data_IF_949245235088
#
_entry.id   IF_949245235088
#
_cell.length_a   1.000
_cell.length_b   1.000
_cell.length_c   1.000
_cell.angle_alpha   90.00
_cell.angle_beta   90.00
_cell.angle_gamma   90.00
#
_symmetry.space_group_name_H-M   'P 1'
#
loop_
_entity.id
_entity.type
_entity.pdbx_description
1 polymer ?
#
# COMPACT_ATOMS: atom_id res chain seq x y z
N UNK A 1 -4.06 -14.04 -14.06
CA UNK A 1 -3.27 -13.75 -12.51
C UNK A 1 -3.54 -12.35 -11.86
N UNK A 2 -3.88 -11.89 -11.06
CA UNK A 2 -4.12 -10.96 -10.25
C UNK A 2 -2.87 -10.86 -9.43
N UNK A 3 -2.09 -9.53 -9.18
CA UNK A 3 -0.86 -9.11 -8.45
C UNK A 3 -1.18 -9.60 -7.34
N UNK A 4 -2.39 -9.76 -6.67
CA UNK A 4 -2.28 -9.94 -5.26
C UNK A 4 -2.90 -11.75 -5.51
N UNK A 5 -2.13 -12.30 -4.35
CA UNK A 5 -2.67 -13.63 -4.06
C UNK A 5 -3.57 -13.82 -2.77
N UNK A 6 -2.75 -13.17 -1.96
CA UNK A 6 -4.31 -13.62 -0.59
C UNK A 6 -5.18 -12.75 -0.52
N UNK A 7 -6.24 -13.19 0.24
CA UNK A 7 -7.85 -12.82 0.30
C UNK A 7 -7.44 -11.26 0.84
N UNK A 8 -6.62 -11.36 2.04
CA UNK A 8 -6.00 -9.73 2.85
C UNK A 8 -4.86 -9.28 2.46
N UNK A 9 -4.92 -8.19 2.21
CA UNK A 9 -3.44 -7.92 1.89
C UNK A 9 -3.16 -5.93 2.76
N UNK A 10 -1.90 -6.14 3.45
CA UNK A 10 -1.32 -4.97 4.17
C UNK A 10 -0.60 -4.33 3.67
N UNK A 11 -0.61 -3.00 2.82
CA UNK A 11 0.05 -2.12 2.36
C UNK A 11 0.97 -0.96 3.46
N UNK A 12 1.98 -1.77 3.56
CA UNK A 12 2.87 -0.52 4.50
C UNK A 12 4.09 0.09 4.26
N UNK A 13 5.21 0.45 4.91
CA UNK A 13 6.23 1.40 4.30
C UNK A 13 6.16 2.81 4.80
N UNK A 14 7.66 3.21 5.02
CA UNK A 14 8.09 4.33 5.47
C UNK A 14 6.61 6.26 4.67
N UNK A 15 6.97 6.90 5.36
CA UNK A 15 6.06 8.23 4.26
C UNK A 15 6.63 8.40 3.39
N UNK A 16 5.85 8.63 2.69
CA UNK A 16 5.76 9.09 1.09
C UNK A 16 6.20 7.88 0.20
N UNK A 17 5.96 6.65 0.58
CA UNK A 17 6.50 5.88 -0.61
C UNK A 17 5.91 5.54 -1.43
N UNK A 18 4.53 6.00 -1.65
CA UNK A 18 3.87 5.87 -2.32
C UNK A 18 2.48 4.86 -2.22
N UNK A 19 1.99 4.34 -1.14
CA UNK A 19 1.21 3.22 -0.36
C UNK A 19 -0.41 3.47 -0.92
N UNK A 20 -0.71 4.54 -0.75
CA UNK A 20 -2.01 4.98 -0.98
C UNK A 20 -2.33 4.69 -2.47
N UNK A 21 -1.59 5.57 -2.82
CA UNK A 21 -1.56 5.17 -4.79
C UNK A 21 -1.38 3.77 -5.24
N UNK A 22 -0.77 3.17 -4.54
CA UNK A 22 -0.23 1.70 -4.68
C UNK A 22 -1.88 1.33 -4.34
N UNK A 23 -1.91 1.49 -3.40
CA UNK A 23 -3.31 0.73 -2.58
C UNK A 23 -4.53 0.73 -3.51
N UNK A 24 -4.39 1.81 -4.14
CA UNK A 24 -5.74 2.32 -4.92
C UNK A 24 -5.73 2.32 -6.68
N UNK A 25 -4.55 1.76 -6.96
CA UNK A 25 -4.10 0.90 -8.36
C UNK A 25 -4.85 -0.39 -7.90
N UNK A 26 -3.99 -1.11 -6.81
CA UNK A 26 -4.46 -2.69 -6.41
C UNK A 26 -5.91 -3.11 -6.52
N UNK A 27 -6.72 -2.39 -5.78
CA UNK A 27 -8.05 -2.36 -5.24
C UNK A 27 -8.64 -2.27 -6.86
N UNK A 28 -8.44 -1.00 -7.61
CA UNK A 28 -9.10 -0.78 -8.91
C UNK A 28 -8.80 -2.21 -9.96
N UNK A 29 -7.82 -2.43 -10.11
CA UNK A 29 -7.28 -3.91 -10.63
C UNK A 29 -7.82 -5.12 -10.42
N UNK A 30 -8.00 -5.71 -9.12
CA UNK A 30 -8.58 -6.55 -8.35
C UNK A 30 -10.45 -6.75 -8.79
N UNK A 31 -10.92 -4.99 -8.26
CA UNK A 31 -12.12 -5.00 -9.13
C UNK A 31 -12.26 -5.31 -10.36
N UNK A 32 -11.61 -4.42 -11.75
CA UNK A 32 -11.70 -4.98 -12.85
C UNK A 32 -11.59 -6.50 -13.20
N UNK A 33 -10.86 -7.18 -12.32
CA UNK A 33 -10.96 -8.85 -12.21
C UNK A 33 -12.23 -9.06 -11.94
N UNK A 34 -13.12 -8.68 -11.15
CA UNK A 34 -14.40 -9.16 -11.24
C UNK A 34 -14.55 -9.73 -10.02
N UNK A 35 -13.29 -8.92 -8.90
CA UNK A 35 -13.28 -9.49 -7.44
C UNK A 35 -14.65 -8.41 -6.69
N UNK A 36 -15.04 -8.94 -5.44
CA UNK A 36 -15.44 -7.88 -4.56
C UNK A 36 -14.16 -7.48 -3.88
N UNK A 37 -14.25 -6.46 -3.60
CA UNK A 37 -12.77 -5.60 -2.86
C UNK A 37 -13.33 -4.41 -2.15
N UNK A 38 -12.90 -4.37 -0.78
CA UNK A 38 -12.85 -3.34 -0.05
C UNK A 38 -11.51 -3.16 0.60
N UNK A 39 -11.42 -1.23 0.27
CA UNK A 39 -10.18 -0.58 0.69
C UNK A 39 -10.43 -0.14 1.82
N UNK A 40 -9.21 -0.49 3.04
CA UNK A 40 -9.91 0.09 4.18
C UNK A 40 -8.31 1.34 4.78
N UNK A 41 -8.71 2.38 4.89
CA UNK A 41 -8.02 3.73 4.52
C UNK A 41 -7.86 3.23 6.44
N UNK A 42 -6.65 3.28 7.13
CA UNK A 42 -6.50 3.01 8.25
C UNK A 42 -5.12 4.64 8.42
N UNK A 43 -4.50 5.65 8.05
CA UNK A 43 -4.11 7.23 7.99
C UNK A 43 -5.01 7.65 8.58
N UNK A 44 -4.79 7.93 9.75
CA UNK A 44 -5.89 9.05 10.59
C UNK A 44 -4.85 10.17 10.88
N UNK A 45 -3.44 9.85 10.71
CA UNK A 45 -2.80 11.18 10.92
C UNK A 45 -2.34 12.12 9.68
N UNK A 46 -2.32 11.34 8.43
CA UNK A 46 -2.19 12.63 7.54
C UNK A 46 -3.48 13.20 6.79
N UNK A 47 -3.61 14.06 6.73
CA UNK A 47 -5.02 15.01 6.37
C UNK A 47 -4.83 15.51 4.73
N UNK A 48 -3.52 14.86 4.48
CA UNK A 48 -3.36 14.92 2.72
C UNK A 48 -3.16 13.75 2.36
N UNK A 49 -3.35 13.27 0.94
CA UNK A 49 -2.96 11.89 0.52
C UNK A 49 -3.77 11.04 0.83
N UNK A 50 -5.00 10.64 1.31
CA UNK A 50 -5.61 9.34 2.07
C UNK A 50 -6.34 8.91 1.13
N UNK A 51 -6.92 7.44 0.96
CA UNK A 51 -7.06 6.75 0.12
C UNK A 51 -8.72 7.04 0.06
N UNK A 52 -9.30 7.44 1.26
CA UNK A 52 -10.78 8.01 1.30
C UNK A 52 -11.07 9.11 0.73
N UNK A 53 -10.30 9.55 -0.14
CA UNK A 53 -10.52 10.95 -0.53
C UNK A 53 -10.68 10.52 -1.91
N UNK A 54 -10.30 9.38 -2.05
CA UNK A 54 -10.53 8.74 -3.97
C UNK A 54 -11.76 7.83 -3.52
N UNK A 55 -12.32 8.24 -3.11
CA UNK A 55 -13.74 7.05 -2.18
C UNK A 55 -14.53 7.00 -3.91
N UNK A 56 -14.65 8.07 -4.50
CA UNK A 56 -16.00 8.49 -5.91
C UNK A 56 -14.73 7.68 -6.72
N UNK A 57 -14.24 7.72 -6.86
CA UNK A 57 -13.29 7.08 -8.26
C UNK A 57 -13.29 5.72 -7.77
N UNK A 58 -13.30 5.03 -6.18
CA UNK A 58 -12.88 4.14 -5.85
C UNK A 58 -14.77 3.29 -6.10
N UNK A 59 -15.32 4.20 -5.81
CA UNK A 59 -17.00 3.30 -5.59
C UNK A 59 -17.85 3.23 -7.26
N UNK A 60 -17.07 4.36 -8.16
CA UNK A 60 -17.48 4.07 -9.62
C UNK A 60 -16.42 2.62 -9.93
N UNK A 61 -15.71 2.68 -9.81
CA UNK A 61 -14.88 1.36 -10.14
C UNK A 61 -15.30 0.23 -9.53
N UNK A 62 -16.42 -0.10 -8.24
CA UNK A 62 -16.53 -1.16 -7.47
C UNK A 62 -16.17 -1.53 -6.54
N UNK A 63 -15.30 -0.56 -6.21
CA UNK A 63 -14.51 -1.01 -4.85
C UNK A 63 -15.27 0.15 -3.91
N UNK A 64 -15.31 -0.90 -2.62
CA UNK A 64 -15.95 -0.47 -0.95
C UNK A 64 -14.88 0.35 -0.19
N UNK A 65 -15.00 1.30 -0.15
CA UNK A 65 -13.99 2.19 0.96
C UNK A 65 -14.63 2.37 2.92
N UNK A 66 -13.93 1.81 2.88
CA UNK A 66 -14.00 2.11 5.00
C UNK A 66 -12.76 2.93 5.11
N UNK A 67 -13.39 4.03 5.99
CA UNK A 67 -12.34 4.93 6.20
C UNK A 67 -12.69 6.14 7.45
N UNK A 68 -12.07 7.01 8.05
CA UNK A 68 -12.79 7.72 9.41
C UNK A 68 -13.98 8.66 8.73
N UNK A 69 -13.97 9.35 7.22
CA UNK A 69 -14.54 9.98 6.87
C UNK A 69 -15.68 9.05 6.64
N UNK A 70 -16.17 8.09 6.82
CA UNK A 70 -17.31 7.33 5.87
C UNK A 70 -18.12 6.80 7.37
N UNK A 71 -17.52 6.55 8.45
CA UNK A 71 -18.36 5.62 9.37
C UNK A 71 -19.01 6.86 10.25
N UNK A 72 -19.34 8.12 10.00
CA UNK A 72 -20.09 8.96 10.35
C UNK A 72 -20.98 9.44 9.90
N UNK A 73 -22.05 8.93 8.97
CA UNK A 73 -22.76 9.40 8.41
C UNK A 73 -24.16 9.14 8.60
N UNK A 74 -24.99 7.94 9.29
CA UNK A 74 -25.58 7.42 9.73
C UNK A 74 -25.70 6.48 10.96
N UNK A 75 -26.42 6.59 11.77
CA UNK A 75 -26.98 6.37 13.27
C UNK A 75 -26.67 4.44 13.14
N UNK A 76 -27.36 3.71 11.68
CA UNK A 76 -27.46 2.92 11.54
C UNK A 76 -25.90 1.75 11.07
N UNK A 77 -25.01 2.97 10.93
CA UNK A 77 -23.58 2.41 10.21
C UNK A 77 -22.56 1.70 11.48
N UNK A 78 -21.98 0.56 11.33
CA UNK A 78 -21.42 0.04 12.39
C UNK A 78 -20.30 0.93 12.92
N UNK A 79 -19.39 0.89 13.53
CA UNK A 79 -18.21 1.83 14.55
C UNK A 79 -17.30 1.81 13.60
N UNK A 80 -16.16 2.39 13.31
CA UNK A 80 -14.93 2.20 12.37
C UNK A 80 -14.53 0.50 12.55
N UNK A 81 -13.83 0.53 13.79
CA UNK A 81 -13.85 -0.82 14.35
C UNK A 81 -14.20 -1.62 13.72
N UNK A 82 -15.43 -1.72 14.15
CA UNK A 82 -16.47 -2.57 13.49
C UNK A 82 -16.86 -3.29 11.95
N UNK A 83 -16.85 -2.16 11.55
CA UNK A 83 -16.50 -2.36 10.24
C UNK A 83 -15.50 -2.58 9.27
N UNK A 84 -13.81 -2.58 9.88
CA UNK A 84 -13.00 -2.84 9.44
C UNK A 84 -12.82 -4.84 10.03
N UNK A 85 -13.60 -5.05 10.85
CA UNK A 85 -13.40 -6.50 11.69
C UNK A 85 -14.37 -7.02 10.52
N UNK A 86 -15.37 -6.51 10.35
CA UNK A 86 -16.23 -6.98 9.45
C UNK A 86 -15.61 -7.20 7.83
N UNK A 87 -15.14 -6.39 7.63
CA UNK A 87 -14.03 -6.66 6.35
C UNK A 87 -13.51 -7.80 6.42
N UNK A 88 -12.20 -7.62 7.18
CA UNK A 88 -11.72 -8.76 7.40
C UNK A 88 -12.36 -10.22 7.27
N UNK A 89 -13.42 -10.37 8.24
CA UNK A 89 -14.20 -11.54 8.13
C UNK A 89 -15.04 -12.29 7.32
N UNK A 90 -15.48 -11.16 6.21
CA UNK A 90 -16.33 -10.90 5.40
C UNK A 90 -15.10 -11.73 4.08
N UNK A 91 -16.01 -13.40 3.52
CA UNK A 91 -14.62 -13.37 2.43
C UNK A 91 -14.52 -12.63 1.11
N UNK A 92 -14.36 -11.36 1.28
CA UNK A 92 -14.41 -10.50 0.09
C UNK A 92 -12.13 -10.01 0.13
N UNK A 93 -12.15 -9.72 -0.90
CA UNK A 93 -10.76 -9.22 -1.07
C UNK A 93 -10.61 -7.91 -0.19
N UNK A 94 -10.07 -8.05 0.53
CA UNK A 94 -9.15 -6.69 2.15
C UNK A 94 -7.93 -6.62 1.48
N UNK A 95 -7.50 -4.89 1.50
CA UNK A 95 -6.49 -4.44 1.14
C UNK A 95 -6.61 -3.10 2.22
N UNK A 96 -5.24 -3.08 2.61
CA UNK A 96 -5.46 -2.35 4.05
C UNK A 96 -4.42 -0.87 3.59
N UNK A 97 -4.19 -0.18 3.60
CA UNK A 97 -3.77 0.93 3.66
C UNK A 97 -3.11 2.09 4.97
N UNK A 98 -2.03 1.46 5.22
CA UNK A 98 -1.25 1.61 6.62
C UNK A 98 -0.65 3.36 6.51
N UNK A 99 -1.24 4.03 7.63
CA UNK A 99 -0.38 5.47 7.48
C UNK A 99 1.56 5.39 7.27
N UNK A 100 2.02 5.65 7.09
CA UNK A 100 3.76 5.74 6.92
C UNK A 100 4.66 5.96 7.73
N UNK A 101 4.17 6.74 9.32
CA UNK A 101 4.65 6.62 10.38
C UNK A 101 4.06 5.58 11.80
N UNK A 102 4.89 6.16 12.90
CA UNK A 102 5.08 5.34 14.06
C UNK A 102 3.21 5.27 14.22
N UNK A 103 2.58 5.97 14.50
CA UNK A 103 0.99 6.59 14.75
C UNK A 103 0.26 5.38 13.71
N UNK A 104 0.87 4.98 12.66
CA UNK A 104 0.22 4.68 11.66
C UNK A 104 0.04 2.89 11.79
N UNK A 105 1.50 2.68 11.72
CA UNK A 105 2.11 1.23 12.03
C UNK A 105 1.45 0.96 13.68
N UNK A 106 1.25 1.95 14.70
CA UNK A 106 0.42 1.85 15.98
C UNK A 106 -1.16 1.14 15.65
N UNK A 107 -1.38 2.19 14.95
CA UNK A 107 -2.78 1.40 14.82
C UNK A 107 -3.26 0.88 14.31
N UNK A 108 -2.39 0.06 12.73
CA UNK A 108 -2.18 -1.08 12.99
C UNK A 108 -2.22 -2.57 13.77
N UNK A 109 -1.42 -2.13 14.45
CA UNK A 109 -0.99 -2.99 15.77
C UNK A 109 -2.45 -3.40 16.54
N UNK A 110 -3.51 -2.57 16.51
CA UNK A 110 -4.68 -2.70 17.51
C UNK A 110 -5.79 -3.80 16.41
N UNK A 111 -5.18 -4.43 15.24
CA UNK A 111 -5.99 -5.28 14.51
C UNK A 111 -5.27 -6.13 13.81
N UNK A 112 -3.60 -6.41 15.00
CA UNK A 112 -2.96 -7.28 14.36
C UNK A 112 -3.28 -8.76 14.98
N UNK A 113 -4.22 -9.27 15.64
CA UNK A 113 -4.58 -10.40 16.04
C UNK A 113 -5.73 -11.05 14.77
N UNK A 114 -6.65 -10.39 14.15
CA UNK A 114 -7.43 -10.32 13.18
C UNK A 114 -6.49 -10.71 12.02
N UNK A 115 -6.17 -9.54 11.75
CA UNK A 115 -5.43 -9.69 10.39
C UNK A 115 -4.13 -10.84 10.56
N UNK A 116 -3.49 -11.29 11.59
CA UNK A 116 -2.52 -12.66 11.47
C UNK A 116 -3.54 -13.99 11.52
N UNK A 117 -4.64 -13.84 11.90
CA UNK A 117 -5.89 -15.02 11.61
C UNK A 117 -6.16 -14.86 10.02
N UNK A 118 -6.36 -14.36 9.62
CA UNK A 118 -6.52 -14.34 8.10
C UNK A 118 -5.47 -14.11 7.47
N UNK A 119 -4.13 -15.09 7.87
CA UNK A 119 -2.83 -15.31 6.58
C UNK A 119 -2.65 -14.01 6.18
N UNK A 120 -2.36 -12.99 6.49
CA UNK A 120 -2.48 -12.04 5.10
C UNK A 120 -1.52 -11.93 4.32
N UNK A 121 -1.73 -10.93 3.23
CA UNK A 121 -0.05 -10.67 2.66
C UNK A 121 0.52 -9.59 3.11
N UNK A 122 1.37 -9.02 3.69
CA UNK A 122 2.11 -7.88 4.50
C UNK A 122 3.31 -6.93 3.31
N UNK A 123 2.93 -6.44 2.91
CA UNK A 123 3.95 -6.11 1.41
C UNK A 123 4.50 -4.66 2.02
N UNK A 124 5.78 -4.72 2.12
CA UNK A 124 6.20 -3.69 2.23
C UNK A 124 7.00 -2.85 1.17
N UNK A 125 6.21 -1.75 1.12
CA UNK A 125 6.80 -0.34 0.05
C UNK A 125 7.65 0.54 0.12
N UNK A 126 8.59 0.23 -0.70
CA UNK A 126 9.99 0.55 -0.83
C UNK A 126 10.23 1.49 -1.55
N UNK A 127 10.94 2.94 -1.09
CA UNK A 127 11.11 3.79 -2.03
C UNK A 127 12.78 4.83 -1.98
N UNK A 128 13.84 4.29 -2.96
CA UNK A 128 15.08 4.39 -2.68
C UNK A 128 15.21 6.49 -2.73
N UNK A 129 14.23 7.18 -2.73
CA UNK A 129 14.45 8.55 -3.02
C UNK A 129 13.49 9.03 -2.15
N UNK A 130 13.07 8.30 -0.88
CA UNK A 130 12.78 8.84 0.25
C UNK A 130 14.22 9.06 1.58
N UNK A 131 13.84 10.29 1.84
CA UNK A 131 14.33 10.41 2.82
C UNK A 131 14.59 9.64 4.19
N UNK A 132 15.70 9.08 4.77
CA UNK A 132 15.96 8.06 5.74
C UNK A 132 15.74 6.77 5.26
N UNK A 133 15.20 6.71 4.17
CA UNK A 133 15.74 5.04 3.20
C UNK A 133 16.22 5.13 1.87
N UNK A 134 17.43 5.95 1.89
CA UNK A 134 18.12 6.52 1.20
C UNK A 134 19.27 5.04 0.58
N UNK A 135 19.51 3.95 1.67
CA UNK A 135 20.28 3.09 1.66
C UNK A 135 19.32 1.66 1.82
N UNK A 136 19.48 0.83 1.09
CA UNK A 136 19.29 -0.40 1.62
C UNK A 136 18.61 -0.97 3.10
N UNK A 137 20.11 -0.59 3.75
CA UNK A 137 19.88 -1.36 5.54
C UNK A 137 18.85 -0.21 5.92
N UNK A 138 18.65 0.83 5.60
CA UNK A 138 18.01 2.27 6.39
C UNK A 138 16.74 1.70 6.44
N UNK A 139 16.24 1.29 5.17
CA UNK A 139 15.16 0.74 4.67
C UNK A 139 14.64 -0.91 5.40
N UNK A 140 15.60 -1.50 5.69
CA UNK A 140 15.08 -2.47 6.41
C UNK A 140 15.48 -2.22 8.05
N UNK A 141 16.05 -1.83 8.85
CA UNK A 141 15.77 -0.77 9.64
C UNK A 141 14.34 -0.29 9.91
N UNK A 142 13.79 0.95 9.22
CA UNK A 142 12.18 0.92 9.09
C UNK A 142 10.86 -0.29 9.19
N UNK A 143 11.46 -1.46 8.38
CA UNK A 143 10.53 -2.17 8.30
C UNK A 143 10.80 -2.93 9.52
N UNK A 144 11.58 -3.23 10.48
CA UNK A 144 11.75 -3.62 11.97
C UNK A 144 11.09 -2.71 13.03
N UNK A 145 11.07 -1.64 12.66
CA UNK A 145 10.16 -0.76 13.44
C UNK A 145 8.98 -0.52 13.01
N UNK A 146 8.09 -1.15 11.89
CA UNK A 146 7.24 -1.26 11.56
C UNK A 146 6.41 -2.75 11.80
N UNK A 147 7.49 -3.37 12.01
CA UNK A 147 7.01 -5.01 12.33
C UNK A 147 6.76 -4.91 13.68
N UNK A 148 7.61 -4.59 14.64
CA UNK A 148 7.46 -3.88 16.17
C UNK A 148 6.43 -3.41 16.30
N UNK A 149 6.00 -2.14 15.61
CA UNK A 149 4.67 -1.61 16.17
C UNK A 149 3.40 -2.30 15.90
N UNK A 150 3.16 -2.72 14.58
CA UNK A 150 2.41 -3.30 14.39
C UNK A 150 2.06 -4.67 14.43
N UNK A 151 3.11 -5.70 15.33
CA UNK A 151 3.17 -6.81 15.61
C UNK A 151 2.73 -7.71 14.38
N UNK A 152 2.85 -7.44 13.25
CA UNK A 152 2.79 -8.13 12.04
C UNK A 152 4.38 -8.37 11.18
N UNK A 153 4.78 -9.17 10.70
CA UNK A 153 5.77 -9.64 9.75
C UNK A 153 5.17 -9.42 8.49
N UNK A 154 6.53 -8.52 7.52
CA UNK A 154 6.31 -8.58 6.09
C UNK A 154 6.36 -9.42 5.84
N UNK A 155 5.80 -9.92 4.67
CA UNK A 155 5.63 -10.74 3.31
C UNK A 155 6.01 -10.98 1.90
N UNK A 156 6.70 -10.13 1.46
CA UNK A 156 6.73 -9.38 0.18
C UNK A 156 6.78 -7.75 0.07
N UNK A 157 7.74 -7.96 -0.81
CA UNK A 157 8.43 -6.53 -1.47
C UNK A 157 7.61 -5.79 -2.42
N UNK A 158 7.62 -4.70 -2.74
CA UNK A 158 7.38 -3.90 -3.76
C UNK A 158 8.04 -2.39 -3.96
N UNK A 159 8.76 -2.65 -5.15
CA UNK A 159 9.82 -0.95 -5.25
C UNK A 159 8.86 -0.66 -6.15
N UNK A 160 8.11 0.87 -5.00
CA UNK A 160 7.85 2.15 -5.38
C UNK A 160 9.02 3.07 -5.20
N UNK A 161 10.13 3.02 -5.91
CA UNK A 161 10.91 4.29 -6.15
C UNK A 161 10.24 4.94 -7.28
N UNK A 162 9.95 6.21 -7.05
CA UNK A 162 9.60 7.63 -7.63
C UNK A 162 10.12 8.94 -7.41
N UNK A 163 9.71 9.60 -8.47
CA UNK A 163 10.12 11.51 -7.98
C UNK A 163 8.85 11.83 -7.89
N UNK A 164 7.90 11.00 -8.04
CA UNK A 164 6.75 11.64 -8.18
C UNK A 164 6.53 12.49 -9.73
N UNK A 165 6.14 13.36 -10.27
CA UNK A 165 6.12 14.04 -11.71
C UNK A 165 7.30 13.93 -12.50
N UNK A 166 8.67 13.90 -11.42
CA UNK A 166 9.52 13.80 -12.16
C UNK A 166 10.44 12.09 -12.47
N UNK A 167 9.40 10.98 -11.82
CA UNK A 167 9.91 9.91 -12.28
C UNK A 167 9.84 9.70 -13.74
N UNK A 168 11.24 9.34 -13.97
CA UNK A 168 11.33 8.85 -15.68
C UNK A 168 11.96 7.51 -15.66
N UNK A 169 12.04 7.05 -17.12
CA UNK A 169 12.61 5.47 -17.04
C UNK A 169 14.30 5.16 -16.06
N UNK A 170 15.01 6.04 -16.27
CA UNK A 170 16.08 5.86 -15.57
C UNK A 170 15.95 6.11 -13.93
N UNK A 171 15.20 6.49 -13.48
CA UNK A 171 14.91 6.66 -11.83
C UNK A 171 14.30 5.07 -11.12
N UNK A 172 13.59 4.88 -12.47
CA UNK A 172 12.86 3.03 -11.74
C UNK A 172 14.10 2.03 -12.25
N UNK A 173 15.10 2.60 -12.86
CA UNK A 173 16.22 1.55 -13.77
C UNK A 173 17.32 1.99 -12.34
N UNK A 174 17.59 2.73 -12.00
CA UNK A 174 18.42 3.29 -10.82
C UNK A 174 17.92 2.40 -9.26
N UNK A 175 16.62 2.42 -9.30
CA UNK A 175 16.55 1.69 -8.09
C UNK A 175 16.20 0.42 -7.90
N UNK A 176 16.64 -0.43 -9.18
CA UNK A 176 16.36 -1.95 -8.80
C UNK A 176 17.69 -2.65 -8.53
N UNK A 177 18.66 -2.31 -8.32
CA UNK A 177 19.71 -2.62 -7.89
C UNK A 177 19.86 -2.23 -5.92
N UNK A 178 19.00 -1.14 -5.70
CA UNK A 178 18.58 -0.74 -4.34
C UNK A 178 17.27 -1.97 -3.54
N UNK A 179 16.59 -2.37 -4.25
CA UNK A 179 15.27 -3.04 -4.12
C UNK A 179 15.60 -4.76 -4.29
N UNK A 180 16.11 -5.01 -5.11
CA UNK A 180 17.17 -6.35 -5.12
C UNK A 180 17.84 -6.24 -3.77
N UNK A 181 18.96 -5.69 -3.06
CA UNK A 181 19.47 -5.69 -1.97
C UNK A 181 18.85 -5.51 -0.62
N UNK A 182 17.88 -4.77 -0.85
CA UNK A 182 17.28 -4.76 0.15
C UNK A 182 15.95 -6.35 0.41
N UNK A 183 15.74 -6.48 -0.95
CA UNK A 183 14.88 -8.35 -0.66
C UNK A 183 16.13 -9.10 -0.58
N UNK A 184 17.47 -8.79 -0.25
CA UNK A 184 18.62 -10.05 -0.29
C UNK A 184 18.69 -9.79 1.20
N UNK A 185 18.86 -8.61 1.99
CA UNK A 185 18.93 -8.30 3.20
C UNK A 185 17.88 -8.49 4.06
N UNK A 186 16.60 -8.41 3.84
CA UNK A 186 15.52 -8.96 4.51
C UNK A 186 14.78 -10.49 4.30
N UNK A 187 15.28 -11.06 3.03
CA UNK A 187 14.98 -12.64 2.88
C UNK A 187 13.48 -12.29 2.35
N UNK A 188 12.89 -10.64 1.91
CA UNK A 188 11.54 -10.92 1.54
C UNK A 188 11.41 -11.70 0.05
N UNK A 189 10.78 -11.65 -1.08
CA UNK A 189 10.75 -11.84 -2.31
C UNK A 189 10.01 -10.48 -2.65
N UNK A 190 10.92 -9.77 -3.96
CA UNK A 190 10.54 -8.85 -4.53
C UNK A 190 9.35 -9.08 -5.61
N UNK A 191 8.12 -8.66 -5.25
CA UNK A 191 7.30 -8.90 -6.59
C UNK A 191 7.06 -8.22 -7.67
N UNK A 192 7.65 -6.39 -7.72
CA UNK A 192 7.38 -5.71 -9.01
C UNK A 192 8.09 -4.47 -8.27
N UNK A 193 8.68 -3.84 -9.70
CA UNK A 193 9.11 -2.46 -9.38
C UNK A 193 7.81 -1.70 -10.10
N UNK A 194 7.45 -0.67 -9.41
CA UNK A 194 6.47 0.16 -9.75
C UNK A 194 6.45 1.23 -11.02
N UNK A 195 6.37 1.57 -12.15
CA UNK A 195 6.43 2.73 -13.06
C UNK A 195 4.82 3.65 -13.73
N UNK A 196 5.28 4.73 -13.41
CA UNK A 196 3.87 5.61 -14.19
C UNK A 196 3.63 5.00 -15.43
N UNK A 197 2.11 4.92 -16.24
CA UNK A 197 1.85 4.25 -17.25
C UNK A 197 2.61 5.69 -18.26
N UNK A 198 2.67 6.74 -18.35
CA UNK A 198 3.15 7.43 -19.09
C UNK A 198 4.98 7.57 -19.44
N UNK A 199 5.06 6.78 -18.46
CA UNK A 199 6.30 6.20 -18.57
C UNK A 199 7.50 5.28 -19.26
N UNK A 200 8.00 5.52 -20.78
CA UNK A 200 8.19 4.10 -21.71
C UNK A 200 9.86 4.16 -21.05
N UNK A 201 9.72 2.88 -20.76
CA UNK A 201 11.04 1.90 -20.30
C UNK A 201 11.48 1.37 -21.61
N UNK A 202 12.87 1.27 -21.06
CA UNK A 202 13.55 1.08 -22.72
C UNK A 202 14.24 -0.35 -22.60
N UNK A 203 14.12 -0.93 -21.30
CA UNK A 203 14.91 -2.21 -21.50
C UNK A 203 14.68 -3.29 -20.17
N UNK A 204 13.72 -2.81 -19.34
CA UNK A 204 13.13 -3.88 -18.31
C UNK A 204 12.18 -4.01 -18.21
N UNK A 205 11.85 -5.49 -18.75
CA UNK A 205 10.32 -5.94 -18.80
C UNK A 205 9.81 -6.97 -17.64
N UNK A 206 10.90 -7.43 -17.19
CA UNK A 206 10.66 -8.40 -16.10
C UNK A 206 10.40 -7.56 -14.58
N UNK A 207 9.65 -7.98 -13.75
CA UNK A 207 8.88 -7.61 -12.79
C UNK A 207 8.18 -6.10 -12.42
N UNK A 208 8.05 -5.26 -13.80
CA UNK A 208 7.54 -3.59 -13.68
C UNK A 208 5.96 -3.98 -13.57
N UNK A 209 5.32 -3.36 -12.66
CA UNK A 209 3.90 -3.39 -12.73
C UNK A 209 3.30 -1.60 -13.22
N UNK A 210 2.90 -1.44 -14.16
CA UNK A 210 2.51 0.03 -14.04
C UNK A 210 1.03 0.55 -13.68
N UNK A 211 1.55 1.56 -13.25
CA UNK A 211 0.68 2.17 -12.55
C UNK A 211 0.00 3.70 -13.37
N UNK A 212 -1.22 3.66 -12.87
CA UNK A 212 -2.09 5.64 -12.42
C UNK A 212 -1.76 6.22 -11.42
N UNK A 213 -1.67 7.30 -11.82
CA UNK A 213 -0.73 8.04 -10.53
C UNK A 213 -2.18 9.11 -10.16
N UNK A 214 -3.24 9.03 -9.25
CA UNK A 214 -4.46 9.01 -8.84
C UNK A 214 -4.12 10.06 -7.60
N UNK A 215 -2.83 10.14 -7.06
CA UNK A 215 -2.39 10.85 -5.83
C UNK A 215 -2.06 12.01 -5.92
N UNK A 216 -2.71 13.18 -5.90
CA UNK A 216 -1.84 14.22 -6.31
C UNK A 216 -1.81 15.11 -5.40
N UNK A 217 -0.43 16.27 -5.50
CA UNK A 217 -0.23 17.40 -4.30
C UNK A 217 -1.37 17.98 -4.28
N UNK A 218 -1.96 18.77 -3.15
CA UNK A 218 -3.00 20.05 -3.45
C UNK A 218 -2.58 21.18 -4.19
N UNK A 219 -1.77 21.28 -4.98
CA UNK A 219 -0.73 22.41 -5.63
C UNK A 219 -0.88 22.32 -6.85
N UNK A 220 -1.16 21.11 -7.58
CA UNK A 220 -1.44 20.73 -8.55
C UNK A 220 -3.01 20.65 -9.34
#
# INVERSE_FOLDING_TARGET
>A
MGVLTERVNVVCGHYGTGKTNLSINLAIECARSGESVTLIDMDVVNPYFRSADYADILTREGVRVIGPNFANTNLDTPSLPGAIAGAIEMGERVIIDVGGDDAGATALGVYSRQINEAEPDVIYVINRYRSLTTTPPEAVEILREIEGAARIKATKLINNSHLKSLTDARTVEDSIPFAEEVSRLTGLPLLFSTVPRDVPLLSIRDKIHPIEVFVKTPWE
#
